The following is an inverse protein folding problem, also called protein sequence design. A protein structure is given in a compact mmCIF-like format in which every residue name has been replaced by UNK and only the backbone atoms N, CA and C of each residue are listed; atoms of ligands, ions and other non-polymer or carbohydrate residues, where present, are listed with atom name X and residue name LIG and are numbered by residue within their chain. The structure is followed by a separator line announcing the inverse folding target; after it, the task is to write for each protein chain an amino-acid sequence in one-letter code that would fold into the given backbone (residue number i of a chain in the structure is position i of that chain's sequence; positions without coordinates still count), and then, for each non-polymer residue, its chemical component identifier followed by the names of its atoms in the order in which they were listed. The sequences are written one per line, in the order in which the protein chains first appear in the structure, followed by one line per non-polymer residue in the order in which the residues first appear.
data_IF_693396694418
#
_entry.id   IF_693396694418
#
_cell.length_a   1.000
_cell.length_b   1.000
_cell.length_c   1.000
_cell.angle_alpha   90.00
_cell.angle_beta   90.00
_cell.angle_gamma   90.00
#
_symmetry.space_group_name_H-M   'P 1'
#
loop_
_entity.id
_entity.type
_entity.pdbx_description
1 polymer ?
#
# COMPACT_ATOMS: atom_id res chain seq x y z
N UNK A 1 3.73 -6.27 16.20
CA UNK A 1 3.69 -7.05 14.81
C UNK A 1 2.69 -7.59 15.13
N UNK A 2 1.65 -7.36 13.68
CA UNK A 2 0.75 -7.93 13.45
C UNK A 2 0.43 -7.79 11.71
N UNK A 3 -0.15 -8.60 11.33
CA UNK A 3 -0.81 -8.56 9.60
C UNK A 3 -1.98 -7.56 9.84
N UNK A 4 -2.11 -7.14 8.57
CA UNK A 4 -2.82 -6.06 7.90
C UNK A 4 -4.56 -6.61 7.89
N UNK A 5 -4.45 -8.15 8.37
CA UNK A 5 -6.08 -8.65 8.49
C UNK A 5 -6.77 -8.56 10.31
N UNK A 6 -5.25 -8.32 10.69
CA UNK A 6 -5.02 -8.56 12.34
C UNK A 6 -5.32 -7.23 13.03
N UNK A 7 -5.52 -6.15 12.62
CA UNK A 7 -5.67 -4.47 12.64
C UNK A 7 -7.20 -3.87 12.43
N UNK A 8 -7.31 -2.69 12.74
CA UNK A 8 -8.19 -1.64 12.41
C UNK A 8 -8.21 -0.13 12.88
N UNK A 9 -8.13 0.68 12.65
CA UNK A 9 -7.49 2.18 13.03
C UNK A 9 -8.77 3.12 12.94
N UNK A 10 -8.91 4.23 13.97
CA UNK A 10 -9.37 5.12 13.77
C UNK A 10 -8.50 6.39 13.32
N UNK A 11 -8.36 7.43 13.15
CA UNK A 11 -7.79 8.45 13.16
C UNK A 11 -8.14 9.62 12.88
N UNK A 12 -8.19 10.81 14.11
CA UNK A 12 -8.62 12.01 14.10
C UNK A 12 -7.38 13.27 14.20
N UNK A 13 -8.00 14.42 13.77
CA UNK A 13 -7.33 15.57 13.29
C UNK A 13 -6.10 15.63 14.72
N UNK A 14 -6.49 16.16 15.55
CA UNK A 14 -5.91 16.19 16.69
C UNK A 14 -5.09 15.35 17.99
N UNK A 15 -5.77 14.28 17.87
CA UNK A 15 -5.37 12.89 18.36
C UNK A 15 -4.43 11.94 17.87
N UNK A 16 -4.24 12.35 16.76
CA UNK A 16 -3.55 10.93 15.51
C UNK A 16 -4.23 9.69 15.20
N UNK A 17 -3.25 8.49 14.93
CA UNK A 17 -4.51 7.18 14.55
C UNK A 17 -4.16 6.31 16.05
N UNK A 18 -5.16 5.87 16.12
CA UNK A 18 -5.26 4.57 17.07
C UNK A 18 -5.57 3.30 16.16
N UNK A 19 -4.52 2.65 16.79
CA UNK A 19 -4.70 1.14 15.96
C UNK A 19 -4.98 0.24 17.08
N UNK A 20 -6.30 -0.49 16.47
CA UNK A 20 -6.71 -1.63 17.11
C UNK A 20 -6.20 -2.90 16.85
N UNK A 21 -5.46 -3.35 17.60
CA UNK A 21 -5.27 -4.75 17.64
C UNK A 21 -6.12 -5.86 17.25
N UNK A 22 -6.21 -6.91 16.93
CA UNK A 22 -7.16 -7.90 17.38
C UNK A 22 -5.68 -9.29 17.42
N UNK A 23 -6.07 -10.51 18.74
CA UNK A 23 -5.27 -11.44 18.81
C UNK A 23 -6.01 -12.32 19.37
N UNK A 24 -5.66 -13.64 19.16
CA UNK A 24 -6.26 -14.76 19.95
C UNK A 24 -5.21 -15.20 21.18
N UNK A 25 -5.91 -15.08 22.18
CA UNK A 25 -5.65 -15.80 23.96
C UNK A 25 -6.05 -16.66 24.04
N UNK A 26 -5.28 -17.90 24.55
CA UNK A 26 -6.34 -18.59 25.16
C UNK A 26 -8.01 -19.00 24.21
N UNK A 27 -7.82 -18.83 23.25
CA UNK A 27 -9.45 -19.21 22.49
C UNK A 27 -10.03 -17.86 22.28
N UNK A 28 -9.44 -17.31 23.35
CA UNK A 28 -10.23 -16.05 23.24
C UNK A 28 -9.67 -15.01 22.52
N UNK A 29 -11.29 -13.70 21.84
CA UNK A 29 -10.51 -12.57 21.29
C UNK A 29 -9.95 -11.76 21.51
N UNK A 30 -8.86 -11.03 22.15
CA UNK A 30 -8.95 -10.03 22.50
C UNK A 30 -8.19 -8.48 21.87
N UNK A 31 -9.09 -7.28 21.90
CA UNK A 31 -8.19 -6.58 21.39
C UNK A 31 -7.09 -5.50 22.27
N UNK A 32 -6.00 -5.36 21.79
CA UNK A 32 -5.06 -4.17 22.17
C UNK A 32 -5.07 -2.44 21.14
N UNK A 33 -5.38 -1.92 22.00
CA UNK A 33 -5.53 -0.33 21.40
C UNK A 33 -4.00 0.11 21.71
N UNK A 34 -3.32 0.56 20.75
CA UNK A 34 -2.14 1.46 20.68
C UNK A 34 -2.08 2.63 20.04
N UNK A 35 -1.23 3.66 19.85
CA UNK A 35 -1.05 4.72 18.87
C UNK A 35 0.27 4.46 18.30
N UNK A 36 0.49 4.02 17.39
CA UNK A 36 2.13 4.09 16.66
C UNK A 36 2.33 5.35 16.73
N UNK A 37 3.82 5.49 16.87
CA UNK A 37 5.14 6.77 16.73
C UNK A 37 5.66 6.03 15.15
N UNK A 38 5.48 5.50 14.98
CA UNK A 38 5.90 4.82 13.16
C UNK A 38 6.10 3.73 12.95
N UNK A 39 5.79 3.31 12.04
CA UNK A 39 5.39 2.15 11.14
C UNK A 39 6.66 1.40 10.34
N UNK A 40 6.39 -0.12 10.12
CA UNK A 40 7.55 -0.29 9.13
C UNK A 40 6.47 -1.40 8.45
N UNK A 41 5.83 -1.14 6.83
CA UNK A 41 4.90 -2.30 6.19
C UNK A 41 5.92 -3.09 5.62
N UNK A 42 5.78 -4.24 5.94
CA UNK A 42 6.12 -5.73 5.48
C UNK A 42 5.38 -6.70 4.59
N UNK A 43 4.00 -6.27 4.23
CA UNK A 43 3.11 -7.16 3.68
C UNK A 43 2.21 -5.98 2.35
N UNK A 44 2.11 -6.70 1.19
CA UNK A 44 1.57 -5.81 0.67
C UNK A 44 -0.09 -5.27 0.64
N UNK A 45 -0.38 -4.15 0.45
CA UNK A 45 -1.50 -3.53 0.82
C UNK A 45 -2.36 -3.92 0.31
N UNK A 46 -2.35 -4.42 -0.60
CA UNK A 46 -3.17 -5.21 -1.87
C UNK A 46 -2.94 -6.65 -2.38
N UNK A 47 -3.94 -7.50 -2.74
CA UNK A 47 -3.77 -8.73 -3.08
C UNK A 47 -4.83 -9.19 -3.95
N UNK A 48 -5.07 -9.99 -4.17
CA UNK A 48 -5.81 -11.24 -5.27
C UNK A 48 -7.50 -11.26 -4.85
N UNK A 49 -7.56 -10.73 -3.53
CA UNK A 49 -8.50 -10.77 -2.52
C UNK A 49 -9.19 -9.44 -1.49
N UNK A 50 -7.64 -9.57 -1.07
CA UNK A 50 -7.92 -8.41 -0.30
C UNK A 50 -7.58 -7.01 -0.21
N UNK A 51 -8.09 -5.94 0.15
CA UNK A 51 -8.03 -4.54 0.16
C UNK A 51 -7.68 -3.90 1.59
N UNK A 52 -5.94 -3.96 1.90
CA UNK A 52 -6.31 -2.87 3.17
C UNK A 52 -5.41 -1.40 2.89
N UNK A 53 -5.82 -0.63 1.92
CA UNK A 53 -5.32 0.66 0.89
C UNK A 53 -5.78 1.12 2.35
N UNK A 54 -7.25 1.65 2.29
CA UNK A 54 -7.76 2.15 3.63
C UNK A 54 -7.23 2.31 4.98
N UNK A 55 -6.33 1.16 5.35
CA UNK A 55 -5.30 1.46 6.35
C UNK A 55 -4.21 1.92 6.08
N UNK A 56 -3.62 2.09 5.36
CA UNK A 56 -2.57 3.18 4.59
C UNK A 56 -3.47 4.52 4.92
N UNK A 57 -4.83 4.73 4.27
CA UNK A 57 -5.22 6.07 4.57
C UNK A 57 -5.38 6.61 6.00
N UNK A 58 -5.78 5.81 6.84
CA UNK A 58 -6.11 6.16 7.99
C UNK A 58 -4.78 6.66 8.54
N UNK A 59 -3.67 5.76 8.35
CA UNK A 59 -2.23 6.10 9.25
C UNK A 59 -1.47 7.10 8.46
N UNK A 60 -1.57 7.49 7.11
CA UNK A 60 -1.49 8.63 6.61
C UNK A 60 -1.80 9.87 7.30
N UNK A 61 -3.68 9.41 7.39
CA UNK A 61 -4.15 10.53 7.81
C UNK A 61 -4.11 10.97 9.53
N UNK A 62 -3.74 9.85 10.24
CA UNK A 62 -3.63 10.33 11.49
C UNK A 62 -1.87 10.69 11.49
N UNK A 63 -0.93 11.25 10.62
CA UNK A 63 0.62 11.41 10.42
C UNK A 63 0.95 10.49 11.17
N UNK A 64 1.05 9.22 10.72
CA UNK A 64 2.29 7.88 11.52
C UNK A 64 3.49 8.36 10.32
N UNK A 65 4.60 8.18 10.63
CA UNK A 65 5.35 8.71 9.90
C UNK A 65 5.78 6.68 9.58
N UNK A 66 6.70 6.72 7.83
CA UNK A 66 6.38 5.11 7.85
C UNK A 66 7.63 4.87 6.82
N UNK A 67 8.34 3.73 6.87
CA UNK A 67 9.03 3.07 6.13
C UNK A 67 8.72 1.89 5.00
N UNK A 68 8.38 1.92 4.13
CA UNK A 68 8.32 3.32 3.23
C UNK A 68 7.07 3.70 3.43
N UNK A 69 7.67 5.07 3.01
CA UNK A 69 6.54 6.18 3.16
C UNK A 69 5.00 5.94 2.70
N UNK A 70 4.32 6.05 3.30
CA UNK A 70 2.64 5.53 2.86
C UNK A 70 2.53 5.71 1.82
N UNK A 71 2.36 6.97 1.18
CA UNK A 71 2.37 7.52 0.28
C UNK A 71 2.84 7.09 -1.19
N UNK A 72 3.88 6.17 -0.92
CA UNK A 72 4.60 4.97 -2.04
C UNK A 72 3.62 3.92 -1.27
N UNK A 73 3.68 3.21 -0.20
CA UNK A 73 3.30 2.06 -0.53
C UNK A 73 1.52 1.99 -0.97
N UNK A 74 1.60 2.89 -0.86
CA UNK A 74 -0.13 3.70 -1.94
C UNK A 74 -0.14 3.18 -3.06
N UNK A 75 0.67 4.37 -3.27
CA UNK A 75 1.02 4.54 -4.70
C UNK A 75 1.41 2.80 -5.83
N UNK A 76 2.40 1.85 -4.65
CA UNK A 76 2.69 1.02 -5.00
C UNK A 76 1.67 -0.10 -5.31
N UNK A 77 0.56 0.02 -5.10
CA UNK A 77 -0.78 -0.99 -4.90
C UNK A 77 -1.37 -1.35 -6.56
N UNK A 78 -0.87 -0.46 -7.48
CA UNK A 78 -1.21 -0.33 -8.69
C UNK A 78 0.13 -0.44 -9.54
N UNK A 79 -0.17 -1.45 -10.47
CA UNK A 79 1.42 -2.11 -10.60
C UNK A 79 1.63 -0.99 -11.89
N UNK A 80 0.54 -0.99 -13.04
CA UNK A 80 0.32 -0.13 -13.95
C UNK A 80 1.18 1.64 -13.45
N UNK A 81 0.93 1.72 -12.38
CA UNK A 81 0.78 3.07 -12.02
C UNK A 81 2.47 3.31 -11.63
N UNK A 82 3.01 2.17 -11.12
CA UNK A 82 4.26 1.90 -10.55
C UNK A 82 5.20 2.01 -12.45
N UNK A 83 4.80 1.29 -13.26
CA UNK A 83 5.13 0.73 -14.45
C UNK A 83 5.45 2.29 -15.19
N UNK A 84 4.67 3.26 -15.13
CA UNK A 84 4.64 4.47 -15.37
C UNK A 84 5.91 5.10 -15.21
N UNK A 85 6.17 5.26 -13.65
CA UNK A 85 7.31 6.19 -13.50
C UNK A 85 8.74 5.50 -13.77
N UNK A 86 8.97 4.24 -14.34
CA UNK A 86 9.74 2.95 -15.26
C UNK A 86 9.51 3.92 -16.83
N UNK A 87 8.83 4.13 -16.89
CA UNK A 87 8.68 5.28 -18.24
C UNK A 87 8.98 6.10 -18.65
N UNK A 88 8.67 6.96 -17.34
CA UNK A 88 9.46 8.48 -17.09
C UNK A 88 10.78 8.18 -16.91
N UNK A 89 11.55 7.62 -16.01
CA UNK A 89 13.04 7.11 -15.99
C UNK A 89 13.70 6.74 -17.55
N UNK A 90 12.93 5.52 -18.51
CA UNK A 90 13.43 5.50 -19.88
C UNK A 90 13.74 6.69 -20.36
N UNK A 91 12.80 7.15 -20.27
CA UNK A 91 12.36 8.87 -21.42
C UNK A 91 13.68 9.74 -20.96
N UNK A 92 14.03 9.84 -19.97
CA UNK A 92 14.93 11.08 -19.57
C UNK A 92 16.33 9.88 -19.80
N UNK A 93 16.54 8.65 -19.48
CA UNK A 93 18.11 8.15 -19.83
C UNK A 93 18.10 7.35 -21.01
N UNK A 94 17.24 6.99 -21.82
CA UNK A 94 17.38 6.85 -22.69
C UNK A 94 17.42 4.75 -22.65
N UNK A 95 17.15 4.37 -23.72
CA UNK A 95 17.53 2.81 -23.85
C UNK A 95 18.05 1.49 -23.73
N UNK A 96 19.47 2.45 -24.53
CA UNK A 96 20.77 2.15 -23.55
C UNK A 96 21.06 1.67 -22.21
N UNK A 97 20.73 2.73 -21.42
CA UNK A 97 21.33 3.14 -20.04
C UNK A 97 20.16 2.57 -19.13
N UNK A 98 18.65 2.75 -19.32
CA UNK A 98 17.48 1.80 -18.87
C UNK A 98 16.52 0.92 -19.82
N UNK A 99 17.16 0.12 -19.90
CA UNK A 99 16.76 -1.09 -21.01
C UNK A 99 14.73 -1.47 -20.62
N UNK A 100 14.04 -0.54 -20.46
CA UNK A 100 12.51 -1.38 -20.28
C UNK A 100 12.38 -2.16 -21.12
N UNK A 101 11.65 -2.75 -20.94
CA UNK A 101 11.00 -3.91 -21.69
C UNK A 101 9.60 -2.82 -22.17
N UNK A 102 9.14 -3.45 -23.25
CA UNK A 102 7.92 -2.76 -24.18
C UNK A 102 6.88 -3.58 -23.80
N UNK A 103 6.07 -2.48 -23.36
CA UNK A 103 4.63 -3.06 -22.28
C UNK A 103 3.35 -2.51 -23.09
N UNK A 104 2.36 -3.01 -23.31
CA UNK A 104 0.99 -2.36 -23.93
C UNK A 104 -0.01 -2.00 -22.05
N UNK A 105 -0.47 -1.04 -21.97
CA UNK A 105 -1.82 -1.32 -21.07
C UNK A 105 -2.53 -0.80 -21.93
N UNK A 106 -3.64 -1.84 -21.02
CA UNK A 106 -5.08 -1.40 -21.55
C UNK A 106 -6.25 -1.50 -20.62
N UNK A 107 -6.82 -0.37 -20.23
CA UNK A 107 -7.43 -0.16 -19.38
C UNK A 107 -8.62 -0.83 -18.88
N UNK A 108 -9.18 -2.06 -20.33
CA UNK A 108 -10.44 -2.88 -19.65
C UNK A 108 -10.20 -3.86 -21.36
N UNK A 109 -10.68 -4.76 -21.33
CA UNK A 109 -10.62 -5.91 -21.64
C UNK A 109 -10.77 -5.28 -23.76
N UNK A 110 -11.85 -4.52 -23.20
CA UNK A 110 -12.34 -4.06 -25.16
C UNK A 110 -10.93 -3.42 -25.71
N UNK A 111 -10.01 -2.91 -25.00
CA UNK A 111 -8.94 -2.32 -25.70
C UNK A 111 -8.07 -3.86 -26.45
N UNK A 112 -8.02 -5.11 -25.86
CA UNK A 112 -7.41 -6.04 -25.91
C UNK A 112 -7.77 -6.46 -27.82
N UNK A 113 -7.81 -6.07 -28.43
CA UNK A 113 -8.09 -6.47 -29.62
C UNK A 113 -6.83 -7.76 -30.07
N UNK A 114 -6.40 -8.55 -30.69
CA UNK A 114 -6.09 -9.70 -31.18
C UNK A 114 -5.36 -8.64 -32.57
N UNK A 115 -3.92 -8.18 -32.39
CA UNK A 115 -3.14 -7.52 -33.56
C UNK A 115 -3.03 -8.66 -34.78
#
# INVERSE_FOLDING_TARGET
QAEFSEINLAAYTETGCMVDMQLMRNGTKVVRSFKPDFVLVRQPARGTGEDFRTLLVGLEYGGVPAVNPLSSVHAFCDKPWVFSQLIRIRKNLGSKRFPLIEQSFFADHREMVSL
#
